data_IF_553479009399
#
_entry.id   IF_553479009399
#
_cell.length_a   1.000
_cell.length_b   1.000
_cell.length_c   1.000
_cell.angle_alpha   90.00
_cell.angle_beta   90.00
_cell.angle_gamma   90.00
#
_symmetry.space_group_name_H-M   'P 1'
#
loop_
_entity.id
_entity.type
_entity.pdbx_description
1 polymer ?
#
# COMPACT_ATOMS: atom_id res chain seq x y z
N UNK A 1 -3.56 57.72 45.85
CA UNK A 1 -3.58 57.74 44.67
C UNK A 1 -2.34 57.50 44.20
N UNK A 2 -1.02 57.87 44.80
CA UNK A 2 -0.01 56.71 44.19
C UNK A 2 0.26 55.24 44.23
N UNK A 3 -0.15 54.49 44.78
CA UNK A 3 -0.53 52.85 45.05
C UNK A 3 -1.38 52.34 44.43
N UNK A 4 -2.71 53.50 43.63
CA UNK A 4 -3.94 53.38 42.91
C UNK A 4 -3.04 53.21 41.66
N UNK A 5 -2.36 54.25 41.02
CA UNK A 5 -1.68 54.35 39.71
C UNK A 5 -1.11 52.89 39.49
N UNK A 6 -0.04 52.76 40.64
CA UNK A 6 1.04 51.57 40.58
C UNK A 6 0.49 50.01 40.38
N UNK A 7 -0.89 49.97 41.52
CA UNK A 7 -1.54 48.93 40.68
C UNK A 7 -2.34 48.74 39.34
N UNK A 8 -3.09 50.08 38.69
CA UNK A 8 -3.51 50.07 38.05
C UNK A 8 -2.36 49.65 36.36
N UNK A 9 -1.23 50.32 36.65
CA UNK A 9 0.09 50.07 35.71
C UNK A 9 0.04 48.23 35.85
N UNK A 10 0.46 47.81 36.81
CA UNK A 10 0.69 46.42 36.95
C UNK A 10 -0.05 45.54 36.48
N UNK A 11 -1.66 46.05 36.57
CA UNK A 11 -2.78 45.53 35.85
C UNK A 11 -2.73 45.61 34.37
N UNK A 12 -2.27 46.88 33.71
CA UNK A 12 -2.39 46.73 32.19
C UNK A 12 -1.05 46.09 32.15
N UNK A 13 0.18 45.78 32.25
CA UNK A 13 1.24 45.31 32.45
C UNK A 13 0.66 43.43 32.54
N UNK A 14 0.45 43.13 33.31
CA UNK A 14 -0.10 41.95 33.41
C UNK A 14 -1.20 41.76 32.49
N UNK A 15 -2.16 42.19 32.10
CA UNK A 15 -3.08 42.00 30.79
C UNK A 15 -2.42 41.81 29.53
N UNK A 16 -1.50 42.11 28.97
CA UNK A 16 -0.64 42.77 28.15
C UNK A 16 -0.02 41.47 27.87
N UNK A 17 0.66 41.24 29.39
CA UNK A 17 1.26 40.03 29.31
C UNK A 17 0.57 39.03 28.94
N UNK A 18 -0.71 38.58 29.48
CA UNK A 18 -1.87 37.47 29.43
C UNK A 18 -2.16 37.60 28.21
N UNK A 19 -2.68 38.47 27.31
CA UNK A 19 -2.77 38.67 26.40
C UNK A 19 -1.74 37.62 25.33
N UNK A 20 -0.40 38.10 25.10
CA UNK A 20 0.75 37.42 24.72
C UNK A 20 0.41 36.09 24.92
N UNK A 21 0.37 35.77 26.04
CA UNK A 21 0.78 34.32 26.57
C UNK A 21 -0.84 33.02 25.88
N UNK A 22 -1.92 33.98 26.01
CA UNK A 22 -3.02 33.70 25.85
C UNK A 22 -2.95 33.25 23.94
N UNK A 23 -2.05 34.09 23.50
CA UNK A 23 -2.12 33.96 21.34
C UNK A 23 -1.15 32.76 21.39
N UNK A 24 0.19 32.59 22.69
CA UNK A 24 1.10 31.36 22.81
C UNK A 24 0.42 30.07 23.11
N UNK A 25 -0.79 29.91 23.92
CA UNK A 25 -1.35 29.05 23.93
C UNK A 25 -1.90 28.63 23.14
N UNK A 26 -3.15 29.43 22.55
CA UNK A 26 -3.92 29.20 21.25
C UNK A 26 -3.15 28.03 20.51
N UNK A 27 -1.76 28.93 20.05
CA UNK A 27 -0.78 28.06 18.73
C UNK A 27 -0.48 26.82 19.41
N UNK A 28 0.08 26.81 20.63
CA UNK A 28 0.17 25.54 21.43
C UNK A 28 -0.50 24.52 21.50
N UNK A 29 -1.82 24.64 21.59
CA UNK A 29 -3.31 23.83 21.56
C UNK A 29 -3.78 23.72 20.21
N UNK A 30 -4.12 24.81 19.17
CA UNK A 30 -4.06 23.69 17.99
C UNK A 30 -2.94 23.50 17.46
N UNK A 31 -1.87 23.41 17.56
CA UNK A 31 -0.20 22.38 17.23
C UNK A 31 -0.75 21.51 17.43
N UNK A 32 -0.91 21.31 19.03
CA UNK A 32 -1.32 19.96 19.44
C UNK A 32 -2.54 18.94 19.07
N UNK A 33 -3.14 19.64 18.38
CA UNK A 33 -4.59 19.28 18.28
C UNK A 33 -4.35 18.47 16.79
N UNK A 34 -3.48 19.34 15.84
CA UNK A 34 -2.71 18.97 14.67
C UNK A 34 -2.15 18.05 14.57
N UNK A 35 -1.29 17.47 15.71
CA UNK A 35 -0.10 16.67 16.18
C UNK A 35 -1.25 15.39 16.56
N UNK A 36 -1.86 15.13 17.36
CA UNK A 36 -3.01 14.27 17.86
C UNK A 36 -3.64 13.61 16.99
N UNK A 37 -4.11 14.36 15.57
CA UNK A 37 -4.50 14.17 14.61
C UNK A 37 -3.55 12.94 13.79
N UNK A 38 -1.98 13.29 13.68
CA UNK A 38 -1.17 12.76 13.18
C UNK A 38 -0.78 11.52 13.82
N UNK A 39 -0.80 11.97 15.21
CA UNK A 39 -0.25 10.76 15.86
C UNK A 39 -1.19 9.76 16.24
N UNK A 40 -2.36 9.52 16.16
CA UNK A 40 -3.74 8.35 15.62
C UNK A 40 -3.65 7.58 14.49
N UNK A 41 -2.96 8.11 13.47
CA UNK A 41 -2.90 7.45 12.31
C UNK A 41 -1.59 7.26 11.93
N UNK A 42 -0.63 7.11 12.81
CA UNK A 42 0.51 7.09 12.35
C UNK A 42 1.20 5.93 12.93
N UNK A 43 1.95 4.53 12.44
CA UNK A 43 2.38 3.68 12.65
C UNK A 43 3.84 3.78 13.80
N UNK A 44 3.93 4.61 13.81
CA UNK A 44 4.92 4.73 14.85
C UNK A 44 4.35 4.81 16.20
N UNK A 45 2.56 4.84 16.86
CA UNK A 45 2.40 5.28 17.83
C UNK A 45 2.10 3.64 17.76
N UNK A 46 1.91 2.67 16.90
CA UNK A 46 2.02 1.16 17.52
C UNK A 46 3.48 0.70 18.49
N UNK A 47 4.57 1.50 18.27
CA UNK A 47 5.64 1.09 18.85
C UNK A 47 5.73 2.15 19.99
N UNK A 48 5.05 3.28 20.14
CA UNK A 48 4.97 3.82 20.78
C UNK A 48 3.62 4.36 21.51
N UNK A 49 3.20 4.01 22.65
CA UNK A 49 1.82 4.16 22.42
C UNK A 49 1.38 5.07 23.68
N UNK A 50 0.63 6.07 24.00
CA UNK A 50 -0.08 7.06 24.63
C UNK A 50 0.63 8.70 24.07
N UNK A 51 1.11 8.53 22.99
CA UNK A 51 1.51 9.84 22.94
C UNK A 51 0.46 11.19 22.62
N UNK A 52 -1.01 9.95 21.44
CA UNK A 52 -2.12 10.71 21.68
C UNK A 52 -2.55 11.30 22.83
N UNK A 53 -2.66 10.37 24.02
CA UNK A 53 -3.83 10.80 25.01
C UNK A 53 -2.83 11.86 25.89
N UNK A 54 -1.57 11.76 25.84
CA UNK A 54 -0.69 12.81 26.29
C UNK A 54 -1.10 14.26 25.68
N UNK A 55 -1.41 14.65 24.29
CA UNK A 55 -1.70 15.31 23.40
C UNK A 55 -3.45 16.18 24.17
N UNK A 56 -4.24 15.27 23.85
CA UNK A 56 -5.36 15.24 24.50
C UNK A 56 -5.44 15.87 25.81
N UNK A 57 -4.75 15.25 27.12
CA UNK A 57 -4.87 15.67 28.05
C UNK A 57 -4.43 17.13 28.17
N UNK A 58 -3.47 17.45 27.53
CA UNK A 58 -2.52 18.98 27.60
C UNK A 58 -3.48 19.94 26.85
N UNK A 59 -4.39 19.67 25.97
CA UNK A 59 -5.32 20.36 25.31
C UNK A 59 -6.48 20.42 26.39
N UNK A 60 -6.67 19.70 26.68
CA UNK A 60 -8.06 19.22 28.05
C UNK A 60 -7.94 20.51 29.07
N UNK A 61 -6.27 20.69 29.28
CA UNK A 61 -5.75 21.54 30.57
C UNK A 61 -5.74 22.73 30.07
N UNK A 62 -5.32 23.48 28.89
CA UNK A 62 -5.19 24.33 28.45
C UNK A 62 -7.05 25.09 27.96
N UNK A 63 -7.61 23.98 27.49
CA UNK A 63 -8.65 25.02 26.73
C UNK A 63 -9.83 25.03 28.38
N UNK A 64 -9.74 24.49 29.14
CA UNK A 64 -10.56 24.65 30.74
C UNK A 64 -10.49 24.70 31.35
N UNK A 65 -9.47 25.25 31.54
CA UNK A 65 -8.83 26.07 33.15
C UNK A 65 -7.89 26.91 33.05
N UNK A 66 -7.59 28.03 34.04
CA UNK A 66 -6.59 29.26 33.84
C UNK A 66 -5.07 28.42 34.30
N UNK A 67 -5.49 27.17 33.95
CA UNK A 67 -3.83 26.30 34.21
C UNK A 67 -2.89 26.23 32.61
N UNK A 68 -1.94 27.16 33.15
CA UNK A 68 -0.38 27.29 32.05
C UNK A 68 -0.13 26.09 31.84
N UNK A 69 0.30 25.30 30.67
CA UNK A 69 1.02 24.27 30.55
C UNK A 69 2.60 24.31 31.11
N UNK A 70 3.29 23.20 31.95
CA UNK A 70 4.27 23.06 32.49
C UNK A 70 5.20 23.16 31.04
N UNK A 71 6.31 23.56 31.68
CA UNK A 71 7.78 23.87 30.77
C UNK A 71 7.91 22.28 29.83
N UNK A 72 8.26 21.07 31.26
CA UNK A 72 8.17 19.90 30.81
C UNK A 72 6.58 18.99 29.75
N UNK A 73 5.68 20.05 29.96
CA UNK A 73 4.62 19.66 29.15
C UNK A 73 4.98 20.35 27.56
N UNK A 74 5.85 21.12 27.66
CA UNK A 74 5.78 22.18 25.94
C UNK A 74 7.00 21.05 25.88
N UNK A 75 8.08 20.85 26.23
CA UNK A 75 9.16 19.92 26.20
C UNK A 75 8.74 18.42 25.77
N UNK A 76 8.36 17.86 26.31
CA UNK A 76 7.27 16.76 25.89
C UNK A 76 6.39 16.74 24.30
N UNK A 77 6.03 18.15 23.78
CA UNK A 77 5.16 17.64 22.37
C UNK A 77 6.56 18.14 21.74
N UNK A 78 7.05 18.94 21.87
CA UNK A 78 8.51 19.32 21.17
C UNK A 78 9.13 17.91 21.04
N UNK A 79 9.49 17.03 21.75
CA UNK A 79 9.80 15.47 22.02
C UNK A 79 8.99 14.69 21.32
N UNK A 80 8.08 14.41 21.58
CA UNK A 80 6.72 13.64 20.49
C UNK A 80 7.34 14.18 18.91
N UNK A 81 7.16 15.29 18.66
CA UNK A 81 7.08 15.66 17.19
C UNK A 81 8.42 15.56 16.19
N UNK A 82 9.29 15.67 16.98
CA UNK A 82 11.22 14.79 16.85
C UNK A 82 11.08 13.83 16.78
N UNK A 83 10.37 13.33 17.51
CA UNK A 83 10.26 11.13 17.74
C UNK A 83 9.49 10.96 16.29
N UNK A 84 8.82 11.99 16.05
CA UNK A 84 7.81 11.47 14.77
C UNK A 84 8.92 11.96 13.54
N UNK A 85 9.30 12.64 13.37
CA UNK A 85 10.41 12.88 12.03
C UNK A 85 11.31 12.07 12.42
N UNK A 86 12.04 11.76 13.22
CA UNK A 86 13.30 10.73 13.12
C UNK A 86 12.58 9.26 13.01
N UNK A 87 11.82 8.89 13.14
CA UNK A 87 11.33 7.69 13.44
C UNK A 87 10.70 7.35 12.06
N UNK A 88 10.27 8.46 11.38
CA UNK A 88 9.81 8.40 9.88
C UNK A 88 10.67 7.82 9.17
N UNK A 89 11.97 7.95 9.14
CA UNK A 89 13.23 7.54 8.55
C UNK A 89 14.18 6.39 8.62
N UNK A 90 13.21 5.47 9.55
CA UNK A 90 13.60 4.05 10.63
C UNK A 90 13.14 3.10 9.82
N UNK A 91 14.02 2.06 9.69
CA UNK A 91 12.99 0.77 9.85
C UNK A 91 13.27 -0.06 11.10
N UNK A 92 12.85 -0.24 11.95
CA UNK A 92 12.63 -1.10 13.14
C UNK A 92 12.34 -2.28 13.65
N UNK A 93 12.41 -3.11 13.99
CA UNK A 93 11.91 -4.67 14.82
C UNK A 93 11.39 -4.06 16.08
N UNK A 94 10.05 -4.44 16.30
CA UNK A 94 10.13 -4.42 17.54
C UNK A 94 8.93 -5.64 18.32
N UNK A 95 8.93 -5.82 19.59
CA UNK A 95 7.67 -6.72 19.85
C UNK A 95 6.35 -5.93 19.94
N UNK A 96 5.34 -6.33 19.17
CA UNK A 96 4.28 -5.97 19.74
C UNK A 96 2.84 -7.42 19.84
N UNK A 97 1.48 -6.89 19.87
CA UNK A 97 0.29 -7.54 20.08
C UNK A 97 -0.18 -7.60 18.92
N UNK A 98 0.01 -8.55 18.02
CA UNK A 98 -1.15 -8.67 16.91
C UNK A 98 -2.12 -9.38 17.08
N UNK A 99 -3.40 -9.19 15.68
CA UNK A 99 -4.68 -9.63 15.81
C UNK A 99 -4.20 -10.91 14.37
N UNK A 100 -4.67 -12.08 14.46
CA UNK A 100 -4.91 -12.33 12.94
C UNK A 100 -6.06 -12.38 12.46
N UNK A 101 -6.34 -12.47 11.13
CA UNK A 101 -7.99 -12.74 10.53
C UNK A 101 -9.05 -13.46 11.70
N UNK A 102 -8.74 -14.65 11.86
CA UNK A 102 -9.54 -15.34 12.64
C UNK A 102 -9.81 -14.38 14.03
N UNK A 103 -8.81 -13.93 14.43
CA UNK A 103 -9.15 -13.01 15.84
C UNK A 103 -8.40 -13.64 16.67
N UNK A 104 -7.50 -14.11 16.49
CA UNK A 104 -6.12 -14.79 17.29
C UNK A 104 -5.42 -13.97 17.51
N UNK A 105 -5.05 -13.64 19.06
CA UNK A 105 -4.46 -12.85 19.42
C UNK A 105 -2.72 -13.33 19.61
N UNK A 106 -1.27 -12.41 19.09
CA UNK A 106 -0.17 -13.27 19.44
C UNK A 106 0.64 -11.81 20.07
N UNK A 107 1.77 -12.08 20.94
CA UNK A 107 2.69 -11.15 21.12
C UNK A 107 3.49 -11.67 19.54
N UNK A 108 4.29 -10.85 18.98
CA UNK A 108 5.40 -11.20 18.27
C UNK A 108 6.09 -10.40 17.56
N UNK A 109 7.12 -10.45 17.29
CA UNK A 109 7.78 -9.47 16.13
C UNK A 109 7.39 -9.19 14.93
N UNK A 110 7.44 -7.48 15.16
CA UNK A 110 7.11 -7.07 13.76
C UNK A 110 7.93 -5.86 13.16
N UNK A 111 8.04 -5.45 12.17
CA UNK A 111 8.99 -4.45 11.54
C UNK A 111 7.89 -3.58 10.59
N UNK A 112 8.57 -2.59 11.35
CA UNK A 112 8.12 -1.05 10.72
C UNK A 112 8.76 -0.53 9.90
N UNK A 113 8.27 -0.29 8.80
CA UNK A 113 9.42 0.40 7.31
C UNK A 113 8.57 1.98 7.49
N UNK A 114 9.51 3.04 8.10
CA UNK A 114 8.75 4.48 7.90
C UNK A 114 7.64 4.24 9.09
N UNK A 115 6.90 5.43 8.25
CA UNK A 115 5.62 5.75 8.40
C UNK A 115 4.39 4.56 7.66
N UNK A 116 5.13 4.16 6.48
CA UNK A 116 4.46 3.81 5.35
C UNK A 116 3.89 1.96 5.69
N UNK A 117 4.31 1.40 6.43
CA UNK A 117 4.12 0.08 6.25
C UNK A 117 4.69 -0.78 7.58
N UNK A 118 3.78 -2.18 8.13
CA UNK A 118 3.88 -2.67 9.33
C UNK A 118 4.29 -4.15 8.88
N UNK A 119 5.27 -4.81 9.14
CA UNK A 119 4.76 -6.44 8.75
C UNK A 119 5.04 -7.59 9.89
N UNK A 120 5.08 -8.57 9.44
CA UNK A 120 4.97 -9.97 10.72
C UNK A 120 6.52 -9.73 10.42
N UNK A 121 6.82 -10.97 11.20
CA UNK A 121 7.87 -11.52 11.30
C UNK A 121 8.13 -12.91 10.08
N UNK A 122 6.88 -13.34 10.07
CA UNK A 122 6.55 -13.83 8.31
C UNK A 122 6.49 -13.00 7.09
N UNK A 123 6.42 -11.66 7.26
CA UNK A 123 6.35 -11.19 6.26
C UNK A 123 4.94 -10.62 5.44
N UNK A 124 3.90 -10.94 6.68
CA UNK A 124 2.47 -10.16 6.56
C UNK A 124 2.14 -8.96 6.65
N UNK A 125 1.69 -8.07 5.87
CA UNK A 125 1.19 -6.98 5.71
C UNK A 125 0.20 -6.47 6.79
N UNK A 126 0.52 -5.64 6.99
CA UNK A 126 -0.31 -5.40 8.83
C UNK A 126 -1.07 -3.98 8.40
N UNK A 127 -2.09 -3.93 9.64
CA UNK A 127 -2.81 -2.17 9.89
C UNK A 127 -2.36 -1.90 10.87
N UNK A 128 -2.27 -0.40 11.30
CA UNK A 128 -2.30 -0.18 12.68
C UNK A 128 -3.97 0.53 13.39
N UNK A 129 -4.52 -0.42 14.26
CA UNK A 129 -6.21 0.38 14.39
C UNK A 129 -5.89 1.16 16.17
N UNK A 130 -5.99 2.30 15.56
CA UNK A 130 -5.62 3.58 16.51
C UNK A 130 -6.79 3.24 17.73
N UNK A 131 -8.05 2.82 17.71
CA UNK A 131 -8.78 2.87 18.80
C UNK A 131 -8.57 1.63 19.72
N UNK A 132 -7.70 0.60 19.07
CA UNK A 132 -7.65 -0.70 20.07
C UNK A 132 -5.86 -0.72 20.62
N UNK A 133 -4.96 0.58 19.95
CA UNK A 133 -3.96 0.19 20.23
C UNK A 133 -3.58 -1.09 19.29
N UNK A 134 -3.59 -1.60 18.82
CA UNK A 134 -3.25 -3.11 18.44
C UNK A 134 -3.07 -2.77 16.66
N UNK A 135 -1.90 -4.17 16.32
CA UNK A 135 -1.67 -4.59 15.38
C UNK A 135 -2.86 -5.46 14.46
N UNK A 136 -3.51 -5.38 13.61
CA UNK A 136 -4.00 -6.56 13.01
C UNK A 136 -3.62 -6.83 11.32
N UNK A 137 -3.41 -8.07 10.95
CA UNK A 137 -3.24 -8.60 9.88
C UNK A 137 -3.93 -8.29 9.12
N UNK A 138 -3.39 -7.84 7.64
CA UNK A 138 -4.57 -7.63 6.66
C UNK A 138 -5.39 -8.96 6.59
N UNK A 139 -6.82 -8.94 6.30
CA UNK A 139 -7.35 -10.45 5.88
C UNK A 139 -6.76 -10.59 4.28
N UNK A 140 -6.63 -9.99 3.43
CA UNK A 140 -6.38 -10.34 2.41
C UNK A 140 -4.60 -9.80 2.45
N UNK A 141 -4.02 -10.37 1.51
CA UNK A 141 -2.79 -10.09 1.38
C UNK A 141 -2.04 -9.72 0.32
N UNK A 142 -1.37 -8.45 0.03
CA UNK A 142 -0.90 -8.13 -1.32
C UNK A 142 -0.03 -9.65 -2.10
N UNK A 143 -0.55 -9.82 -3.83
CA UNK A 143 0.00 -10.65 -4.51
C UNK A 143 0.82 -10.34 -5.07
N UNK A 144 2.05 -11.91 -5.69
CA UNK A 144 3.48 -11.78 -6.64
C UNK A 144 3.89 -11.50 -5.00
N UNK A 145 5.28 -10.92 -5.70
CA UNK A 145 6.51 -11.08 -5.35
C UNK A 145 7.07 -10.25 -3.59
N UNK A 146 5.79 -9.12 -3.03
CA UNK A 146 5.85 -8.63 -2.00
C UNK A 146 6.02 -9.70 -0.91
N UNK A 147 4.97 -10.05 -0.59
CA UNK A 147 5.02 -11.27 0.28
C UNK A 147 6.60 -11.69 0.98
N UNK A 148 7.08 -12.20 0.04
CA UNK A 148 8.17 -12.92 -0.21
C UNK A 148 9.42 -11.72 -0.06
N UNK A 149 9.50 -11.03 -0.76
CA UNK A 149 10.16 -9.77 -0.30
C UNK A 149 10.37 -8.78 1.27
N UNK A 150 8.96 -8.75 1.49
CA UNK A 150 8.68 -9.12 3.43
C UNK A 150 8.96 -9.55 3.96
N UNK A 151 8.88 -11.08 3.90
CA UNK A 151 9.48 -11.89 4.69
C UNK A 151 11.18 -11.92 4.49
N UNK A 152 11.99 -11.40 3.80
CA UNK A 152 13.38 -11.35 3.34
C UNK A 152 13.91 -10.27 4.50
N UNK A 153 13.01 -8.87 4.40
CA UNK A 153 13.15 -7.77 5.20
C UNK A 153 12.94 -8.49 6.87
N UNK A 154 11.93 -8.96 7.08
CA UNK A 154 11.64 -9.37 8.62
C UNK A 154 12.56 -10.60 9.37
N UNK A 155 13.26 -10.82 8.07
CA UNK A 155 14.64 -11.97 8.86
C UNK A 155 16.02 -11.40 8.30
N UNK A 156 16.15 -10.48 7.86
CA UNK A 156 17.15 -9.78 8.05
C UNK A 156 17.98 -8.81 8.85
N UNK A 157 18.93 -8.81 9.17
CA UNK A 157 19.18 -8.21 10.13
C UNK A 157 20.12 -6.74 10.06
N UNK A 158 20.62 -6.25 8.88
CA UNK A 158 21.25 -5.53 7.89
C UNK A 158 21.35 -6.03 6.38
N UNK A 159 21.91 -4.68 5.68
CA UNK A 159 21.85 -4.73 4.10
C UNK A 159 20.70 -4.54 3.74
N UNK A 160 20.60 -4.17 1.98
CA UNK A 160 19.79 -3.67 1.38
C UNK A 160 18.55 -4.87 0.58
N UNK A 161 17.60 -4.36 0.89
CA UNK A 161 16.40 -5.27 0.62
C UNK A 161 15.06 -4.83 -0.21
N UNK A 162 14.55 -5.18 -1.23
CA UNK A 162 13.33 -5.29 -1.75
C UNK A 162 12.51 -5.16 -1.06
N UNK A 163 11.46 -4.18 -0.88
CA UNK A 163 10.00 -4.04 -0.22
C UNK A 163 9.38 -3.59 -0.94
N UNK A 164 7.91 -3.87 -0.97
CA UNK A 164 6.85 -2.88 -1.46
C UNK A 164 6.52 -2.20 -0.49
N UNK A 165 6.59 -0.89 -0.64
CA UNK A 165 6.29 0.55 0.38
C UNK A 165 4.93 0.97 -0.71
N UNK A 166 3.91 1.14 0.46
CA UNK A 166 2.55 1.97 0.28
C UNK A 166 2.80 3.39 0.57
N UNK A 167 2.95 4.32 -0.20
CA UNK A 167 3.13 5.53 -0.11
C UNK A 167 1.62 6.56 0.12
N UNK A 168 0.98 5.91 0.25
CA UNK A 168 -0.09 6.53 0.80
C UNK A 168 -0.37 6.28 2.35
N UNK A 169 0.16 5.41 2.86
CA UNK A 169 0.11 5.06 4.14
C UNK A 169 0.03 5.84 4.80
N UNK A 170 0.87 7.20 5.14
CA UNK A 170 1.00 8.50 6.07
C UNK A 170 -0.34 9.09 5.82
N UNK A 171 -0.38 9.35 4.79
CA UNK A 171 -1.95 10.26 4.17
C UNK A 171 -3.00 9.88 4.59
N UNK A 172 -3.00 8.29 5.35
CA UNK A 172 -5.00 8.01 5.53
C UNK A 172 -5.25 7.31 3.94
N UNK A 173 -4.31 7.37 3.24
CA UNK A 173 -4.87 6.63 2.25
C UNK A 173 -4.72 5.09 2.17
N UNK A 174 -5.50 4.51 1.26
CA UNK A 174 -5.11 2.97 1.58
C UNK A 174 -4.57 2.38 0.09
N UNK A 175 -3.50 2.91 -0.66
CA UNK A 175 -3.08 2.37 -2.34
C UNK A 175 -2.89 0.69 -1.63
N UNK A 176 -2.26 0.55 -0.97
CA UNK A 176 -2.39 -1.39 -0.42
C UNK A 176 -3.32 -1.98 0.03
N UNK A 177 -4.47 -1.62 0.42
CA UNK A 177 -5.56 -2.08 0.48
C UNK A 177 -6.51 -1.42 -1.20
N UNK A 178 -6.73 -0.77 -1.79
CA UNK A 178 -7.05 -0.71 -2.84
C UNK A 178 -6.19 -1.56 -4.13
N UNK A 179 -4.86 -2.09 -4.05
CA UNK A 179 -4.46 -3.24 -5.10
C UNK A 179 -5.28 -4.25 -4.39
N UNK A 180 -4.50 -4.73 -2.88
CA UNK A 180 -5.64 -5.99 -2.23
C UNK A 180 -6.74 -6.36 -2.63
N UNK A 181 -7.57 -5.20 -2.58
CA UNK A 181 -8.93 -5.42 -3.01
C UNK A 181 -9.12 -5.50 -4.74
N UNK A 182 -8.25 -5.39 -5.22
CA UNK A 182 -8.22 -5.40 -6.75
C UNK A 182 -8.54 -7.12 -6.91
N UNK A 183 -9.40 -7.75 -7.95
CA UNK A 183 -9.37 -9.30 -8.06
C UNK A 183 -8.29 -9.45 -9.11
N UNK A 184 -7.89 -10.49 -8.32
CA UNK A 184 -7.08 -11.37 -9.64
C UNK A 184 -7.43 -12.22 -10.82
N UNK A 185 -6.89 -12.02 -11.81
CA UNK A 185 -7.50 -12.97 -13.27
C UNK A 185 -8.22 -13.93 -12.75
N UNK A 186 -7.72 -14.78 -11.82
CA UNK A 186 -9.13 -16.41 -11.50
C UNK A 186 -9.99 -15.37 -11.06
N UNK A 187 -10.04 -14.59 -9.81
CA UNK A 187 -11.37 -13.95 -9.65
C UNK A 187 -11.95 -13.69 -10.58
N UNK A 188 -11.41 -12.59 -11.40
CA UNK A 188 -12.07 -11.73 -12.89
C UNK A 188 -13.14 -12.58 -13.38
N UNK A 189 -12.25 -14.44 -14.02
CA UNK A 189 -12.37 -15.15 -14.71
C UNK A 189 -14.56 -15.72 -13.90
N UNK A 190 -14.04 -15.89 -12.46
CA UNK A 190 -15.35 -16.02 -11.95
C UNK A 190 -16.39 -15.46 -11.71
N UNK A 191 -15.47 -13.86 -11.81
CA UNK A 191 -16.88 -13.02 -11.66
C UNK A 191 -17.97 -12.98 -12.73
N UNK A 192 -16.98 -13.45 -13.90
CA UNK A 192 -17.71 -13.67 -15.18
C UNK A 192 -18.95 -14.71 -15.66
N UNK A 193 -18.92 -15.50 -14.26
CA UNK A 193 -20.15 -16.64 -13.89
C UNK A 193 -20.29 -17.53 -15.02
N UNK A 194 -21.71 -17.68 -15.42
CA UNK A 194 -21.42 -18.80 -16.75
C UNK A 194 -21.16 -18.59 -18.34
N UNK A 195 -21.99 -16.47 -17.68
CA UNK A 195 -21.65 -16.29 -19.18
C UNK A 195 -19.85 -15.89 -19.79
N UNK A 196 -19.16 -15.66 -18.78
CA UNK A 196 -17.63 -15.51 -18.46
C UNK A 196 -16.85 -16.58 -18.98
N UNK A 197 -17.72 -17.96 -18.82
CA UNK A 197 -17.18 -19.44 -19.19
C UNK A 197 -17.87 -19.95 -20.29
N UNK A 198 -18.61 -19.16 -20.88
CA UNK A 198 -19.18 -19.87 -21.99
C UNK A 198 -18.56 -19.07 -22.70
N UNK A 199 -18.12 -17.62 -23.29
CA UNK A 199 -17.59 -16.89 -24.05
C UNK A 199 -15.95 -17.28 -23.65
N UNK A 200 -15.09 -17.64 -22.86
CA UNK A 200 -14.30 -18.64 -22.73
C UNK A 200 -14.22 -19.83 -23.03
N UNK A 201 -15.50 -20.50 -23.42
CA UNK A 201 -15.31 -22.31 -24.56
C UNK A 201 -15.11 -21.32 -25.49
N UNK A 202 -16.17 -20.46 -25.69
CA UNK A 202 -15.98 -19.99 -27.37
C UNK A 202 -14.74 -19.52 -27.78
N UNK A 203 -14.03 -18.49 -27.14
CA UNK A 203 -12.55 -18.39 -27.30
C UNK A 203 -11.79 -19.30 -27.51
N UNK A 204 -11.64 -20.45 -26.64
CA UNK A 204 -10.60 -21.19 -26.92
C UNK A 204 -11.24 -22.54 -27.99
N UNK A 205 -12.72 -22.33 -28.20
CA UNK A 205 -12.82 -23.99 -29.86
C UNK A 205 -12.25 -22.67 -30.80
N UNK A 206 -12.10 -21.11 -30.95
CA UNK A 206 -11.88 -20.43 -32.09
C UNK A 206 -9.99 -19.82 -31.87
N UNK A 207 -9.68 -20.28 -30.62
CA UNK A 207 -8.34 -20.09 -30.87
C UNK A 207 -7.83 -21.60 -31.39
N UNK A 208 -8.48 -22.82 -31.00
CA UNK A 208 -8.10 -23.92 -31.47
C UNK A 208 -8.21 -24.22 -33.45
N UNK A 209 -9.49 -23.47 -33.23
CA UNK A 209 -9.27 -23.72 -34.88
C UNK A 209 -8.03 -22.69 -35.81
N UNK A 210 -8.01 -21.79 -35.58
CA UNK A 210 -7.06 -20.97 -35.85
C UNK A 210 -5.52 -21.46 -35.64
N UNK A 211 -5.03 -22.04 -34.93
CA UNK A 211 -3.89 -22.76 -34.43
C UNK A 211 -4.46 -23.83 -35.51
N UNK A 212 -5.11 -24.78 -35.57
CA UNK A 212 -5.38 -25.93 -36.58
C UNK A 212 -4.88 -25.33 -38.85
N UNK A 213 -5.72 -24.22 -38.32
CA UNK A 213 -5.80 -23.18 -39.57
C UNK A 213 -4.55 -23.30 -40.11
N UNK A 214 -3.69 -22.58 -38.89
CA UNK A 214 -2.22 -21.76 -39.47
C UNK A 214 -1.10 -23.28 -39.51
N UNK A 215 -1.63 -24.23 -38.84
CA UNK A 215 -0.79 -25.67 -39.42
C UNK A 215 -1.00 -26.31 -40.78
N UNK A 216 -2.18 -26.50 -40.77
CA UNK A 216 -2.70 -26.36 -42.24
C UNK A 216 -2.30 -25.98 -43.37
N UNK A 217 -1.97 -24.47 -43.13
CA UNK A 217 -1.95 -23.18 -44.15
C UNK A 217 -0.27 -23.65 -44.04
N UNK A 218 0.73 -23.69 -42.97
CA UNK A 218 2.44 -23.86 -43.27
C UNK A 218 2.68 -25.29 -43.95
N UNK A 219 1.95 -26.25 -43.75
CA UNK A 219 1.92 -27.71 -44.37
C UNK A 219 2.14 -27.14 -45.76
N UNK A 220 0.89 -26.64 -46.36
CA UNK A 220 0.43 -26.59 -47.64
C UNK A 220 1.55 -25.27 -48.38
N UNK A 221 1.71 -24.44 -47.89
CA UNK A 221 3.15 -23.47 -48.22
C UNK A 221 4.33 -23.96 -48.57
N UNK A 222 4.63 -25.63 -46.86
CA UNK A 222 5.91 -26.13 -47.58
C UNK A 222 5.79 -27.21 -48.81
N UNK A 223 4.49 -27.67 -49.14
CA UNK A 223 4.54 -28.29 -50.28
C UNK A 223 4.58 -27.61 -51.66
N UNK A 224 3.70 -26.49 -51.24
CA UNK A 224 4.02 -25.73 -52.84
C UNK A 224 5.24 -24.86 -52.93
N UNK A 225 5.77 -24.78 -52.03
CA UNK A 225 7.51 -24.34 -52.00
C UNK A 225 8.50 -25.33 -52.74
N UNK A 226 8.22 -26.57 -52.27
CA UNK A 226 8.91 -27.75 -52.61
C UNK A 226 8.40 -27.98 -54.09
N UNK A 227 7.34 -27.68 -54.63
CA UNK A 227 6.48 -28.04 -55.66
C UNK A 227 7.72 -26.80 -56.94
N UNK A 228 7.69 -26.01 -56.68
CA UNK A 228 8.50 -24.63 -56.97
C UNK A 228 9.72 -25.13 -57.28
N UNK A 229 10.51 -25.97 -56.67
CA UNK A 229 11.90 -26.62 -57.00
C UNK A 229 11.75 -27.75 -57.73
N UNK A 230 10.35 -28.49 -58.49
CA UNK A 230 10.58 -29.73 -58.56
C UNK A 230 10.27 -29.52 -59.86
N UNK A 231 10.68 -30.25 -60.99
CA UNK A 231 10.14 -30.53 -62.33
C UNK A 231 9.40 -31.25 -62.73
N UNK A 232 8.55 -31.92 -61.98
CA UNK A 232 7.32 -32.92 -61.50
C UNK A 232 6.22 -32.11 -60.91
N UNK A 233 4.88 -32.43 -61.68
CA UNK A 233 3.73 -32.25 -61.19
C UNK A 233 3.34 -33.16 -59.98
N UNK A 234 3.62 -32.51 -59.21
CA UNK A 234 2.59 -33.31 -57.69
C UNK A 234 1.69 -33.24 -57.44
N UNK A 235 0.06 -34.44 -57.48
CA UNK A 235 -1.29 -33.90 -57.34
C UNK A 235 -1.32 -33.77 -55.63
N UNK A 236 -0.63 -34.14 -55.00
CA UNK A 236 -0.98 -33.55 -53.55
C UNK A 236 -0.85 -32.79 -53.31
N UNK A 237 -0.77 -31.29 -54.05
CA UNK A 237 -0.72 -30.14 -53.42
C UNK A 237 -1.54 -29.39 -54.47
N UNK A 238 -1.89 -27.76 -54.26
CA UNK A 238 -2.48 -27.48 -55.46
C UNK A 238 -1.90 -26.50 -56.50
N UNK A 239 -0.66 -26.18 -56.25
CA UNK A 239 0.24 -26.23 -57.49
C UNK A 239 0.77 -27.33 -58.16
N UNK A 240 0.55 -28.53 -57.82
CA UNK A 240 1.01 -29.48 -58.56
C UNK A 240 0.13 -30.16 -59.29
N UNK A 241 -1.13 -30.24 -58.79
CA UNK A 241 -2.56 -30.11 -59.35
C UNK A 241 -2.57 -29.55 -60.86
N UNK A 242 -2.59 -28.07 -60.72
CA UNK A 242 -2.68 -27.11 -61.89
C UNK A 242 -1.96 -27.43 -62.65
N UNK A 243 -0.15 -27.88 -62.26
CA UNK A 243 0.70 -28.36 -63.65
C UNK A 243 0.61 -29.59 -63.91
N UNK A 244 0.03 -30.23 -63.49
CA UNK A 244 -0.48 -31.61 -64.06
C UNK A 244 -1.32 -31.68 -65.55
N UNK A 245 -2.35 -30.41 -64.83
CA UNK A 245 -3.30 -30.17 -65.74
C UNK A 245 -2.47 -29.75 -66.97
N UNK A 246 -2.12 -28.97 -66.47
CA UNK A 246 -1.48 -28.17 -67.66
C UNK A 246 -0.13 -29.28 -68.63
N UNK A 247 -0.01 -29.91 -68.16
CA UNK A 247 1.39 -31.23 -68.83
C UNK A 247 0.13 -31.90 -69.50
N UNK A 248 -0.78 -32.27 -69.07
CA UNK A 248 -1.78 -33.11 -70.09
C UNK A 248 -2.61 -32.23 -70.98
N UNK A 249 -2.57 -30.69 -71.29
CA UNK A 249 -3.06 -30.24 -71.89
C UNK A 249 -2.33 -29.35 -72.65
N UNK A 250 -0.49 -29.64 -73.49
CA UNK A 250 -0.22 -28.44 -73.77
C UNK A 250 -0.31 -27.41 -74.84
N UNK A 251 -1.56 -27.70 -75.35
CA UNK A 251 -1.90 -26.92 -76.41
C UNK A 251 -2.75 -25.92 -76.09
N UNK A 252 -3.19 -25.56 -74.58
CA UNK A 252 -4.35 -24.17 -74.34
C UNK A 252 -3.43 -23.17 -73.69
#
# INVERSE_FOLDING_TARGET
EENELLVAEKQKQLKERLGTLAELFGHLTSTSGDAVTNFESSLISAQFPGRGEFLEALIAKMSGSDQLPSIEEIERVWFELQREMTESGRIVAFDAETTKPNGDKQTGKVVRVGTFNIISEEGRYMQFVPEKGTLEELARQPSGPYLGWAANLAKSSSGMHKFGVDPTGPTGGSYLAALINSPNLEERWHQGGYVGYAITAVGAVAFLIAIWRLIVLSLMSSKVSSQLKSGKANPNNPLGRVLAVYEANPTV
#
